data_IF_857678068364
#
_entry.id   IF_857678068364
#
_cell.length_a   1.000
_cell.length_b   1.000
_cell.length_c   1.000
_cell.angle_alpha   90.00
_cell.angle_beta   90.00
_cell.angle_gamma   90.00
#
_symmetry.space_group_name_H-M   'P 1'
#
loop_
_entity.id
_entity.type
_entity.pdbx_description
1 polymer ?
#
# COMPACT_ATOMS: atom_id res chain seq x y z
N UNK A 1 17.54 37.57 8.95
CA UNK A 1 17.45 38.21 7.52
C UNK A 1 18.68 36.94 6.81
N UNK A 2 19.92 37.07 7.55
CA UNK A 2 21.15 35.93 6.97
C UNK A 2 20.72 34.77 6.98
N UNK A 3 19.86 33.71 7.72
CA UNK A 3 19.16 33.04 7.87
C UNK A 3 18.54 32.65 6.23
N UNK A 4 17.74 33.46 6.27
CA UNK A 4 16.61 33.34 5.09
C UNK A 4 17.53 33.58 3.97
N UNK A 5 18.26 34.38 3.93
CA UNK A 5 19.30 34.42 2.38
C UNK A 5 20.04 33.53 2.44
N UNK A 6 20.70 32.60 3.49
CA UNK A 6 21.75 31.70 3.21
C UNK A 6 20.29 30.43 2.65
N UNK A 7 19.29 30.27 3.10
CA UNK A 7 18.27 29.27 3.04
C UNK A 7 17.88 29.61 1.35
N UNK A 8 17.54 30.27 0.59
CA UNK A 8 17.37 30.69 -0.34
C UNK A 8 18.52 30.63 -1.62
N UNK A 9 19.90 30.83 -1.18
CA UNK A 9 21.40 31.05 -1.87
C UNK A 9 21.23 29.21 -1.95
N UNK A 10 20.63 28.35 -0.85
CA UNK A 10 20.99 26.76 -0.43
C UNK A 10 20.54 26.07 -1.63
N UNK A 11 19.02 26.99 -1.73
CA UNK A 11 17.91 26.02 -2.77
C UNK A 11 18.13 26.46 -4.15
N UNK A 12 19.14 27.57 -4.36
CA UNK A 12 19.31 27.60 -5.74
C UNK A 12 20.76 26.80 -6.12
N UNK A 13 21.61 26.59 -5.19
CA UNK A 13 22.62 25.80 -5.47
C UNK A 13 22.33 24.17 -5.24
N UNK A 14 20.94 23.75 -4.47
CA UNK A 14 20.70 22.57 -4.27
C UNK A 14 19.27 22.36 -4.40
N UNK A 15 18.51 22.24 -5.76
CA UNK A 15 17.11 22.53 -6.23
C UNK A 15 17.03 21.75 -5.27
N UNK A 16 15.60 21.48 -4.96
CA UNK A 16 14.53 19.96 -4.42
C UNK A 16 14.47 19.32 -5.69
N UNK A 17 14.73 18.35 -6.14
CA UNK A 17 14.36 17.37 -6.73
C UNK A 17 13.15 16.33 -6.89
N UNK A 18 12.31 16.42 -8.26
CA UNK A 18 10.94 15.50 -7.97
C UNK A 18 11.51 13.88 -7.82
N UNK A 19 10.81 13.38 -6.63
CA UNK A 19 11.29 11.83 -6.96
C UNK A 19 10.59 11.27 -7.56
N UNK A 20 9.90 11.94 -8.66
CA UNK A 20 9.50 10.39 -9.64
C UNK A 20 10.12 10.74 -10.89
N UNK A 21 10.74 12.01 -11.56
CA UNK A 21 11.85 12.60 -12.86
C UNK A 21 12.67 13.26 -12.30
N UNK A 22 12.99 13.32 -11.43
CA UNK A 22 14.30 14.35 -11.22
C UNK A 22 14.46 15.70 -11.19
N UNK A 23 13.55 16.18 -12.03
CA UNK A 23 13.19 17.84 -11.88
C UNK A 23 13.34 18.52 -11.06
N UNK A 24 14.14 20.31 -11.31
CA UNK A 24 14.43 20.66 -9.94
C UNK A 24 12.71 21.10 -9.76
N UNK A 25 12.81 21.73 -9.05
CA UNK A 25 12.05 22.95 -8.29
C UNK A 25 10.30 22.58 -7.55
N UNK A 26 10.03 21.30 -7.61
CA UNK A 26 8.95 20.23 -6.45
C UNK A 26 9.72 19.02 -6.04
N UNK A 27 9.03 18.61 -5.29
CA UNK A 27 9.34 16.98 -5.03
C UNK A 27 8.23 16.28 -5.57
N UNK A 28 7.34 16.70 -5.98
CA UNK A 28 6.31 15.90 -6.72
C UNK A 28 6.08 17.36 -7.80
N UNK A 29 6.75 16.85 -8.97
CA UNK A 29 5.71 17.58 -9.69
C UNK A 29 4.53 17.50 -10.64
N UNK A 30 3.66 18.27 -11.68
CA UNK A 30 2.35 17.92 -11.93
C UNK A 30 2.43 16.90 -12.49
N UNK A 31 3.76 16.67 -14.08
CA UNK A 31 3.96 15.51 -14.84
C UNK A 31 3.94 14.41 -14.07
N UNK A 32 4.25 14.30 -12.98
CA UNK A 32 4.32 13.22 -12.11
C UNK A 32 3.47 13.08 -11.36
N UNK A 33 2.63 13.54 -10.86
CA UNK A 33 1.67 13.15 -10.24
C UNK A 33 -0.07 12.66 -10.80
N UNK A 34 -0.02 13.41 -12.47
CA UNK A 34 -0.62 13.33 -13.62
C UNK A 34 -0.83 11.80 -13.86
N UNK A 35 0.80 11.67 -14.04
CA UNK A 35 0.98 10.16 -13.95
C UNK A 35 0.65 8.99 -13.15
N UNK A 36 0.48 9.30 -11.36
CA UNK A 36 -0.23 8.26 -11.00
C UNK A 36 -1.60 8.69 -10.45
N UNK A 37 -1.66 7.63 -11.50
CA UNK A 37 -3.80 7.24 -12.13
C UNK A 37 -3.44 6.46 -10.42
N UNK A 38 -4.37 6.63 -9.65
CA UNK A 38 -5.01 5.52 -8.08
C UNK A 38 -5.74 4.48 -9.50
N UNK A 39 -5.58 3.25 -9.32
CA UNK A 39 -6.09 2.61 -10.10
C UNK A 39 -7.39 1.91 -9.09
N UNK A 40 -8.43 2.52 -8.97
CA UNK A 40 -9.13 1.56 -7.77
C UNK A 40 -9.81 0.54 -8.36
N UNK A 41 -9.51 -0.54 -7.72
CA UNK A 41 -9.76 -1.86 -7.89
C UNK A 41 -11.09 -2.12 -6.90
N UNK A 42 -11.60 -1.53 -6.33
CA UNK A 42 -12.57 -1.47 -5.07
C UNK A 42 -13.57 -2.44 -5.73
N UNK A 43 -13.68 -3.48 -4.56
CA UNK A 43 -14.68 -4.60 -4.52
C UNK A 43 -14.29 -5.47 -4.91
N UNK A 44 -13.26 -5.65 -5.88
CA UNK A 44 -12.77 -7.04 -6.28
C UNK A 44 -12.54 -8.49 -5.35
N UNK A 45 -13.42 -9.33 -5.00
CA UNK A 45 -13.47 -10.77 -4.69
C UNK A 45 -12.20 -11.02 -5.31
N UNK A 46 -11.38 -11.95 -3.90
CA UNK A 46 -10.40 -13.33 -4.91
C UNK A 46 -10.54 -13.16 -5.50
N UNK A 47 -11.18 -14.10 -6.23
CA UNK A 47 -11.24 -14.74 -8.07
C UNK A 47 -11.08 -13.78 -8.61
N UNK A 48 -11.36 -12.38 -8.38
CA UNK A 48 -12.07 -11.10 -9.43
C UNK A 48 -10.47 -10.49 -9.55
N UNK A 49 -10.03 -10.89 -8.69
CA UNK A 49 -8.17 -10.22 -8.18
C UNK A 49 -7.39 -11.72 -9.28
N UNK A 50 -7.65 -12.71 -9.19
CA UNK A 50 -6.57 -13.82 -10.12
C UNK A 50 -6.95 -14.25 -10.78
N UNK A 51 -7.86 -14.27 -11.38
CA UNK A 51 -8.48 -14.20 -13.29
C UNK A 51 -8.78 -13.03 -13.66
N UNK A 52 -9.18 -12.26 -13.23
CA UNK A 52 -9.93 -11.12 -14.46
C UNK A 52 -8.53 -10.17 -14.05
N UNK A 53 -8.28 -9.23 -15.88
CA UNK A 53 -7.16 -8.54 -15.96
C UNK A 53 -7.83 -7.22 -15.21
N UNK A 54 -6.46 -6.18 -14.93
CA UNK A 54 -6.71 -5.20 -14.42
C UNK A 54 -8.01 -4.16 -15.18
N UNK A 55 -8.14 -4.09 -16.42
CA UNK A 55 -8.82 -4.00 -17.34
C UNK A 55 -10.23 -4.49 -17.05
N UNK A 56 -10.51 -5.66 -17.05
CA UNK A 56 -11.89 -6.05 -16.88
C UNK A 56 -12.54 -5.62 -15.70
N UNK A 57 -13.92 -5.47 -15.92
CA UNK A 57 -14.97 -4.58 -15.27
C UNK A 57 -15.46 -5.65 -14.90
N UNK A 58 -15.77 -7.05 -14.98
CA UNK A 58 -16.62 -7.87 -15.19
C UNK A 58 -16.71 -8.71 -13.31
N UNK A 59 -17.15 -8.24 -12.33
CA UNK A 59 -17.34 -8.61 -11.12
C UNK A 59 -18.10 -9.89 -11.10
N UNK A 60 -17.32 -10.51 -10.42
CA UNK A 60 -17.99 -11.87 -10.35
C UNK A 60 -19.32 -12.26 -9.18
N UNK A 61 -19.94 -13.26 -9.45
CA UNK A 61 -21.07 -13.22 -8.77
C UNK A 61 -20.50 -13.87 -7.16
N UNK A 62 -19.11 -13.88 -6.56
CA UNK A 62 -18.58 -13.49 -5.28
C UNK A 62 -17.89 -12.37 -4.77
N UNK A 63 -17.66 -11.44 -5.52
CA UNK A 63 -18.03 -10.06 -5.54
C UNK A 63 -19.08 -9.16 -4.67
N UNK A 64 -20.62 -10.13 -4.38
CA UNK A 64 -21.30 -10.13 -3.68
C UNK A 64 -20.58 -9.43 -2.55
N UNK A 65 -21.52 -8.98 -0.88
CA UNK A 65 -21.18 -8.31 0.13
C UNK A 65 -20.47 -9.55 1.26
N UNK A 66 -20.60 -10.80 0.93
CA UNK A 66 -20.36 -11.79 1.57
C UNK A 66 -19.03 -12.79 1.51
N UNK A 67 -18.06 -11.52 0.42
CA UNK A 67 -16.64 -12.05 0.47
C UNK A 67 -16.24 -10.98 2.38
N UNK A 68 -15.32 -12.30 2.72
CA UNK A 68 -15.04 -11.53 4.22
C UNK A 68 -13.61 -10.49 3.43
N UNK A 69 -13.31 -10.83 2.45
CA UNK A 69 -11.63 -10.60 1.97
C UNK A 69 -11.78 -9.95 0.70
N UNK A 70 -11.65 -8.61 0.72
CA UNK A 70 -11.31 -7.96 -0.16
C UNK A 70 -9.81 -7.04 -0.36
N UNK A 71 -9.93 -7.04 -1.78
CA UNK A 71 -8.09 -6.67 -2.16
C UNK A 71 -8.34 -6.04 -3.05
N UNK A 72 -7.00 -4.78 -2.65
CA UNK A 72 -6.63 -3.72 -3.77
C UNK A 72 -5.42 -3.49 -3.85
N UNK A 73 -5.17 -3.07 -5.20
CA UNK A 73 -3.73 -2.38 -5.07
C UNK A 73 -3.57 -0.74 -5.93
N UNK A 74 -2.97 -0.24 -5.00
CA UNK A 74 -3.22 1.42 -5.46
C UNK A 74 -2.50 1.91 -7.06
N UNK A 75 -1.55 1.44 -7.18
CA UNK A 75 -0.81 2.25 -8.18
C UNK A 75 -0.27 1.14 -9.05
N UNK A 76 -0.22 1.15 -10.76
CA UNK A 76 0.22 0.50 -11.51
C UNK A 76 1.83 0.83 -11.43
N UNK A 77 2.72 -0.21 -11.68
CA UNK A 77 4.36 -0.33 -11.23
C UNK A 77 4.65 0.65 -11.96
N UNK A 78 4.39 1.97 -12.62
CA UNK A 78 5.73 3.15 -13.58
C UNK A 78 6.79 3.18 -12.53
N UNK A 79 7.58 3.69 -13.69
CA UNK A 79 8.94 4.42 -13.06
C UNK A 79 8.86 5.59 -12.17
N UNK A 80 7.89 6.45 -12.69
CA UNK A 80 7.55 7.24 -11.71
C UNK A 80 7.36 6.56 -9.98
N UNK A 81 6.02 5.67 -9.94
CA UNK A 81 5.38 5.43 -9.20
C UNK A 81 6.56 4.82 -8.17
N UNK A 82 7.32 3.73 -8.84
CA UNK A 82 8.36 3.13 -8.28
C UNK A 82 9.86 3.77 -7.66
N UNK A 83 10.04 5.11 -8.28
CA UNK A 83 10.94 6.09 -8.00
C UNK A 83 10.47 6.28 -6.67
N UNK A 84 9.19 7.27 -6.61
CA UNK A 84 8.58 7.68 -5.80
C UNK A 84 8.88 6.45 -4.30
N UNK A 85 8.58 5.35 -4.37
CA UNK A 85 8.34 4.26 -3.80
C UNK A 85 10.01 3.73 -3.15
N UNK A 86 10.92 3.89 -3.62
CA UNK A 86 12.43 3.88 -3.39
C UNK A 86 12.75 5.06 -2.59
N UNK A 87 12.37 6.24 -2.81
CA UNK A 87 12.85 7.78 -1.44
C UNK A 87 12.19 7.32 -0.71
N UNK A 88 10.34 6.26 -0.50
CA UNK A 88 9.86 6.20 0.78
C UNK A 88 10.75 5.24 1.38
N UNK A 89 11.43 4.06 0.94
CA UNK A 89 12.26 3.14 1.31
C UNK A 89 13.58 3.77 2.55
N UNK A 90 13.69 4.89 1.60
CA UNK A 90 15.08 5.56 1.84
C UNK A 90 14.52 6.52 2.43
N UNK A 91 13.57 6.16 3.43
CA UNK A 91 13.33 7.39 4.66
C UNK A 91 12.82 8.93 4.75
N UNK A 92 12.58 8.92 3.02
CA UNK A 92 11.74 10.07 2.73
C UNK A 92 10.73 10.45 2.89
N UNK A 93 10.60 11.72 4.03
CA UNK A 93 9.35 11.53 4.59
C UNK A 93 8.33 11.90 3.57
N UNK A 94 8.45 13.38 2.54
CA UNK A 94 7.42 13.07 1.93
C UNK A 94 7.13 12.25 0.93
N UNK A 95 7.64 11.54 0.98
CA UNK A 95 7.53 10.14 0.04
C UNK A 95 6.71 9.10 0.76
N UNK A 96 7.55 9.14 2.05
CA UNK A 96 6.33 8.04 2.92
C UNK A 96 4.58 8.87 3.14
N UNK A 97 5.19 9.95 3.57
CA UNK A 97 3.32 10.42 3.27
C UNK A 97 1.98 10.23 2.27
N UNK A 98 2.95 10.38 1.05
CA UNK A 98 2.55 10.35 -0.26
C UNK A 98 1.56 8.66 -0.09
N UNK A 99 1.98 7.40 0.24
CA UNK A 99 1.35 6.64 0.50
C UNK A 99 0.62 6.26 1.32
N UNK A 100 1.05 7.08 2.41
CA UNK A 100 0.62 6.94 3.80
C UNK A 100 -1.21 7.60 3.54
N UNK A 101 -1.18 8.89 2.81
CA UNK A 101 -2.40 9.13 2.37
C UNK A 101 -3.29 8.72 1.91
N UNK A 102 -2.90 8.09 0.41
CA UNK A 102 -3.47 6.96 -0.56
C UNK A 102 -3.79 5.86 -0.03
N UNK A 103 -2.90 5.22 1.12
CA UNK A 103 -3.64 3.96 1.81
C UNK A 103 -5.01 4.38 3.09
N UNK A 104 -4.55 5.47 3.78
CA UNK A 104 -5.74 6.45 4.56
C UNK A 104 -7.04 6.40 3.58
N UNK A 105 -7.07 6.94 2.80
CA UNK A 105 -7.97 7.09 2.05
C UNK A 105 -9.06 5.64 1.49
N UNK A 106 -8.00 5.04 1.27
CA UNK A 106 -8.79 3.02 0.80
C UNK A 106 -9.25 3.21 2.28
N UNK A 107 -8.87 3.37 3.37
CA UNK A 107 -9.35 2.93 4.84
C UNK A 107 -11.01 3.59 5.03
N UNK A 108 -10.91 5.14 4.64
CA UNK A 108 -12.01 5.93 4.90
C UNK A 108 -13.37 5.45 3.73
N UNK A 109 -12.84 5.00 2.84
CA UNK A 109 -13.71 4.03 1.51
C UNK A 109 -14.12 3.03 2.07
N UNK A 110 -13.62 2.26 2.61
CA UNK A 110 -14.02 0.82 3.50
C UNK A 110 -14.74 1.06 4.67
N UNK A 111 -16.11 0.31 4.32
CA UNK A 111 -17.01 0.06 5.65
C UNK A 111 -16.58 -0.55 6.50
N UNK A 112 -15.32 -1.32 6.80
CA UNK A 112 -15.02 -1.89 7.89
C UNK A 112 -13.38 -1.29 8.14
N UNK A 113 -13.03 -0.08 8.48
CA UNK A 113 -11.78 0.04 9.30
C UNK A 113 -10.93 -0.55 9.61
N UNK A 114 -9.83 -0.88 9.22
CA UNK A 114 -8.74 -1.80 9.90
C UNK A 114 -8.62 -1.66 11.42
N UNK A 115 -8.63 -2.62 12.32
CA UNK A 115 -8.36 -2.26 13.49
C UNK A 115 -6.61 -2.65 14.13
N UNK A 116 -6.15 -3.14 12.85
CA UNK A 116 -4.76 -3.62 12.48
C UNK A 116 -4.37 -3.87 11.55
N UNK A 117 -2.81 -3.36 11.09
CA UNK A 117 -1.75 -3.42 10.22
C UNK A 117 -1.27 -5.25 9.97
N UNK A 118 -0.69 -6.01 9.29
CA UNK A 118 -0.34 -7.15 8.91
C UNK A 118 0.75 -6.69 7.92
N UNK A 119 2.15 -7.05 7.86
CA UNK A 119 3.06 -7.46 6.62
C UNK A 119 3.79 -8.66 6.59
N UNK A 120 4.34 -9.08 5.86
CA UNK A 120 5.44 -9.85 5.83
C UNK A 120 6.66 -9.15 6.01
N UNK A 121 7.10 -10.28 6.74
CA UNK A 121 9.10 -9.76 6.56
C UNK A 121 9.43 -10.00 5.28
N UNK A 122 10.08 -8.99 4.61
CA UNK A 122 11.02 -8.68 3.00
C UNK A 122 10.06 -8.62 1.87
N UNK A 123 8.49 -8.62 2.68
CA UNK A 123 7.82 -8.08 1.30
C UNK A 123 7.33 -5.93 1.31
N UNK A 124 7.86 -5.51 2.46
CA UNK A 124 7.76 -3.67 2.70
C UNK A 124 7.99 -3.95 3.75
N UNK A 125 9.18 -2.68 3.33
CA UNK A 125 9.86 -2.13 4.98
C UNK A 125 9.31 -2.17 5.83
N UNK A 126 9.66 -2.09 7.54
CA UNK A 126 9.37 -2.07 8.66
C UNK A 126 8.94 -0.58 8.46
N UNK A 127 9.86 0.48 8.82
CA UNK A 127 9.52 1.96 9.08
C UNK A 127 8.05 2.42 7.98
N UNK A 128 7.65 1.51 6.82
CA UNK A 128 6.39 1.97 5.93
C UNK A 128 5.49 1.33 6.96
N UNK A 129 5.69 0.20 7.54
CA UNK A 129 4.28 -0.06 8.50
C UNK A 129 4.23 1.15 9.69
N UNK A 130 5.35 0.87 10.43
CA UNK A 130 5.05 2.01 11.40
C UNK A 130 4.90 2.93 11.07
N UNK A 131 4.86 3.70 9.88
CA UNK A 131 4.58 5.15 9.98
C UNK A 131 2.77 5.17 9.72
N UNK A 132 3.05 3.77 8.44
CA UNK A 132 0.80 3.39 8.51
C UNK A 132 0.12 3.20 9.85
N UNK A 133 0.65 2.89 10.46
CA UNK A 133 -0.23 2.07 11.49
C UNK A 133 0.16 3.29 12.55
N UNK A 134 1.50 4.36 13.02
CA UNK A 134 1.11 5.31 13.81
C UNK A 134 0.20 6.59 13.43
N UNK A 135 -0.01 6.63 11.68
CA UNK A 135 -1.41 7.96 11.48
C UNK A 135 -2.81 7.17 11.94
N UNK A 136 -3.04 6.21 12.35
CA UNK A 136 -4.47 5.78 12.44
C UNK A 136 -4.35 5.27 14.08
N UNK A 137 -3.37 4.96 14.98
CA UNK A 137 -3.03 4.98 16.06
C UNK A 137 -3.63 3.52 16.46
N UNK A 138 -2.76 2.57 15.43
CA UNK A 138 -3.52 1.09 14.95
C UNK A 138 -2.52 0.30 15.58
N UNK A 139 -2.55 -0.84 16.08
CA UNK A 139 -1.32 -1.88 15.91
C UNK A 139 -1.17 -2.28 15.08
N UNK A 140 0.57 -2.84 14.92
CA UNK A 140 0.93 -3.84 13.77
C UNK A 140 1.54 -4.88 14.26
N UNK A 141 1.24 -5.80 12.95
CA UNK A 141 2.03 -7.14 13.24
C UNK A 141 3.02 -7.79 12.21
N UNK A 142 4.24 -8.58 12.80
CA UNK A 142 5.21 -9.05 11.44
C UNK A 142 4.77 -10.60 10.95
N UNK A 143 4.55 -10.88 10.12
CA UNK A 143 4.66 -12.35 9.62
C UNK A 143 6.00 -12.66 8.93
N UNK A 144 6.66 -13.99 9.61
CA UNK A 144 7.44 -14.67 8.93
C UNK A 144 7.16 -15.12 7.78
N UNK A 145 8.10 -15.42 6.74
CA UNK A 145 8.09 -16.41 5.36
C UNK A 145 8.00 -18.27 5.66
N UNK A 146 9.02 -18.02 6.62
CA UNK A 146 9.53 -19.38 6.76
C UNK A 146 8.82 -20.38 7.51
N UNK A 147 7.90 -19.32 8.75
CA UNK A 147 7.03 -20.27 9.39
C UNK A 147 5.15 -20.25 8.74
N UNK A 148 4.96 -21.55 9.26
CA UNK A 148 3.84 -21.67 8.92
C UNK A 148 2.45 -20.78 8.76
N UNK A 149 2.09 -20.52 7.79
CA UNK A 149 1.32 -19.26 7.54
C UNK A 149 0.08 -18.82 8.22
N UNK A 150 -0.74 -20.54 8.57
CA UNK A 150 -2.21 -20.66 9.46
C UNK A 150 -1.69 -20.80 10.72
N UNK A 151 -0.86 -21.35 10.81
CA UNK A 151 -0.44 -20.82 12.51
C UNK A 151 -0.08 -19.56 12.78
N UNK A 152 0.71 -18.61 11.93
CA UNK A 152 1.30 -17.30 12.35
C UNK A 152 -0.61 -16.27 12.28
N UNK A 153 -1.73 -16.58 11.61
CA UNK A 153 -2.59 -15.91 11.36
C UNK A 153 -3.62 -16.21 11.98
N UNK A 154 -3.59 -17.55 13.10
CA UNK A 154 -4.33 -18.12 13.80
C UNK A 154 -3.84 -17.22 15.08
N UNK A 155 -2.55 -16.48 15.22
CA UNK A 155 -2.07 -15.77 16.65
C UNK A 155 -2.59 -14.58 16.28
N UNK A 156 -3.32 -13.94 15.15
CA UNK A 156 -3.78 -12.63 15.52
C UNK A 156 -4.57 -12.03 16.22
N UNK A 157 -4.82 -11.17 16.48
CA UNK A 157 -6.01 -10.84 17.10
C UNK A 157 -7.40 -11.10 16.74
N UNK A 158 -8.30 -11.81 17.42
CA UNK A 158 -9.71 -12.84 16.87
C UNK A 158 -10.70 -11.61 16.23
N UNK A 159 -10.24 -10.58 17.29
CA UNK A 159 -11.59 -9.33 16.92
C UNK A 159 -10.76 -7.88 16.07
N UNK A 160 -12.05 -7.27 14.83
CA UNK A 160 -11.77 -6.28 14.27
C UNK A 160 -11.33 -6.68 12.90
N UNK A 161 -11.70 -6.08 11.76
CA UNK A 161 -11.15 -6.23 10.69
C UNK A 161 -9.89 -5.81 10.53
N UNK A 162 -8.80 -6.17 9.73
CA UNK A 162 -7.17 -6.63 9.34
C UNK A 162 -7.02 -6.24 8.40
N UNK A 163 -5.85 -5.51 8.24
CA UNK A 163 -5.40 -5.22 6.82
C UNK A 163 -4.00 -6.20 6.80
N UNK A 164 -3.61 -6.41 5.78
CA UNK A 164 -2.74 -7.21 5.36
C UNK A 164 -2.18 -6.01 3.84
N UNK A 165 -0.70 -5.53 4.81
CA UNK A 165 -0.12 -4.50 3.80
C UNK A 165 0.98 -5.23 3.08
N UNK A 166 1.25 -5.06 1.89
CA UNK A 166 2.37 -5.59 0.64
C UNK A 166 2.96 -4.85 -0.21
N UNK A 167 4.24 -4.61 -1.07
CA UNK A 167 4.37 -3.92 -1.89
C UNK A 167 3.84 -4.24 -3.25
N UNK A 168 3.47 -5.75 -3.29
CA UNK A 168 3.06 -6.30 -4.49
C UNK A 168 1.70 -7.04 -4.21
N UNK A 169 1.10 -7.89 -4.66
CA UNK A 169 -0.09 -8.66 -4.50
C UNK A 169 0.49 -9.84 -4.40
N UNK A 170 -0.37 -10.57 -2.85
CA UNK A 170 -0.16 -11.31 -2.31
C UNK A 170 0.25 -13.12 -2.97
N UNK A 171 1.06 -14.09 -3.02
CA UNK A 171 0.94 -15.26 -3.45
C UNK A 171 -0.48 -15.90 -3.22
N UNK A 172 -0.57 -17.10 -4.35
CA UNK A 172 -2.04 -17.83 -3.39
C UNK A 172 -1.92 -18.45 -2.43
N UNK A 173 -0.54 -18.90 -1.95
CA UNK A 173 -0.56 -19.69 -0.82
C UNK A 173 -0.93 -19.19 0.52
N UNK A 174 -0.50 -17.23 0.41
CA UNK A 174 -1.19 -16.31 1.73
C UNK A 174 -2.44 -16.32 1.26
N UNK A 175 -2.92 -16.01 0.32
CA UNK A 175 -4.80 -15.55 0.28
C UNK A 175 -5.40 -17.01 0.42
N UNK A 176 -4.89 -17.89 0.65
CA UNK A 176 -5.57 -19.50 0.55
C UNK A 176 -5.10 -19.56 2.54
N UNK A 177 -4.10 -19.14 2.88
CA UNK A 177 -4.41 -19.02 4.34
C UNK A 177 -4.77 -17.81 5.00
N UNK A 178 -4.97 -17.51 4.44
CA UNK A 178 -6.09 -16.49 4.96
C UNK A 178 -7.18 -16.33 5.61
N UNK A 179 -7.76 -16.80 4.04
CA UNK A 179 -9.10 -17.07 3.82
C UNK A 179 -9.50 -18.04 4.66
N UNK A 180 -8.76 -19.58 4.91
CA UNK A 180 -9.32 -20.84 5.89
C UNK A 180 -9.15 -20.01 7.33
N UNK A 181 -8.31 -19.03 8.03
CA UNK A 181 -7.95 -18.33 8.87
C UNK A 181 -8.84 -17.30 9.50
N UNK A 182 -9.16 -16.73 8.79
CA UNK A 182 -10.05 -15.45 9.39
C UNK A 182 -11.32 -15.18 8.77
N UNK A 183 -12.45 -14.72 10.12
CA UNK A 183 -13.37 -15.40 10.19
C UNK A 183 -14.16 -14.01 10.33
N UNK A 184 -13.63 -12.66 9.45
CA UNK A 184 -13.52 -11.17 10.09
C UNK A 184 -13.17 -10.70 8.48
N UNK A 185 -13.65 -9.63 8.23
CA UNK A 185 -13.89 -8.40 6.98
C UNK A 185 -11.82 -8.42 6.87
N UNK A 186 -11.35 -8.73 5.72
CA UNK A 186 -9.68 -8.51 5.46
C UNK A 186 -10.04 -7.77 4.54
N UNK A 187 -8.82 -6.71 4.50
CA UNK A 187 -8.26 -6.21 3.37
C UNK A 187 -7.13 -6.85 3.58
N UNK A 188 -6.99 -6.77 1.89
CA UNK A 188 -5.42 -7.08 1.26
C UNK A 188 -4.73 -5.89 0.22
N UNK A 189 -4.23 -5.01 0.92
CA UNK A 189 -3.86 -3.75 -0.06
C UNK A 189 -2.64 -4.40 -0.09
N UNK A 190 -2.20 -3.88 -1.45
CA UNK A 190 -0.95 -3.73 -2.64
C UNK A 190 -0.48 -2.75 -2.96
N UNK A 191 0.77 -2.02 -2.42
CA UNK A 191 0.78 -0.29 -3.16
C UNK A 191 0.82 -0.76 -4.59
N UNK A 192 1.34 -1.72 -5.26
CA UNK A 192 1.57 -1.69 -6.74
C UNK A 192 0.94 -2.98 -7.02
N UNK A 193 0.56 -3.03 -8.36
CA UNK A 193 0.18 -4.13 -9.61
C UNK A 193 1.05 -5.03 -10.00
N UNK A 194 0.59 -6.53 -9.77
CA UNK A 194 1.60 -7.33 -10.39
C UNK A 194 2.36 -6.95 -11.43
N UNK A 195 3.52 -6.61 -11.89
CA UNK A 195 4.11 -6.54 -12.85
C UNK A 195 4.18 -7.90 -14.05
N UNK A 196 3.01 -8.79 -13.60
CA UNK A 196 2.57 -9.95 -14.91
C UNK A 196 1.78 -9.03 -16.08
N UNK A 197 3.21 -8.89 -16.82
CA UNK A 197 2.55 -9.32 -18.34
C UNK A 197 3.72 -10.45 -18.94
#
# INVERSE_FOLDING_TARGET
MLEKFIVFFLRLLFPYLCYGCGSPGALFCSCCLEKLSLESKAGRCLHCFRYLNCNEINVCCHCLPTSCIHTLSLYKPTKVALSIYFRACDGKLPALQFFIRSIQQCWETWTCPPTCVIYIISKIPKEFIVSVAKSKNIPYYALWPGINKEKQIRKLPLTGPKCFLSTYPLTNSWYKAIEKSVAQPTLILSLFLSDLQ
#
